data_IF_060420474217
#
_entry.id   IF_060420474217
#
_cell.length_a   1.000
_cell.length_b   1.000
_cell.length_c   1.000
_cell.angle_alpha   90.00
_cell.angle_beta   90.00
_cell.angle_gamma   90.00
#
_symmetry.space_group_name_H-M   'P 1'
#
loop_
_entity.id
_entity.type
_entity.pdbx_description
1 polymer ?
#
# COMPACT_ATOMS: atom_id res chain seq x y z
N UNK A 1 52.71 7.05 4.74
CA UNK A 1 51.86 8.23 4.73
C UNK A 1 50.80 7.18 3.18
N UNK A 2 50.31 6.49 3.27
CA UNK A 2 49.76 5.36 1.91
C UNK A 2 48.51 6.56 0.68
N UNK A 3 48.93 7.01 0.18
CA UNK A 3 47.71 7.92 -1.02
C UNK A 3 47.12 6.42 -1.67
N UNK A 4 45.90 6.23 -1.23
CA UNK A 4 45.09 5.65 -2.01
C UNK A 4 44.01 6.44 -2.95
N UNK A 5 44.07 6.19 -3.90
CA UNK A 5 42.72 6.60 -4.84
C UNK A 5 43.33 7.89 -6.30
N UNK A 6 43.66 6.85 -6.87
CA UNK A 6 43.98 6.99 -8.61
C UNK A 6 44.65 6.26 -9.24
N UNK A 7 44.40 4.88 -9.44
CA UNK A 7 45.23 3.93 -10.30
C UNK A 7 44.04 2.79 -10.69
N UNK A 8 43.91 2.71 -11.59
CA UNK A 8 42.52 1.30 -12.30
C UNK A 8 43.37 0.49 -12.00
N UNK A 9 43.28 -0.32 -10.52
CA UNK A 9 43.74 -1.82 -10.54
C UNK A 9 44.02 -2.73 -11.77
N UNK A 10 44.83 -2.78 -12.62
CA UNK A 10 45.52 -3.39 -13.61
C UNK A 10 44.68 -5.04 -13.33
N UNK A 11 44.50 -5.47 -14.46
CA UNK A 11 43.91 -6.86 -14.44
C UNK A 11 44.99 -8.16 -13.83
N UNK A 12 46.06 -8.22 -13.74
CA UNK A 12 47.08 -8.63 -13.59
C UNK A 12 47.33 -8.34 -11.83
N UNK A 13 46.90 -7.38 -11.43
CA UNK A 13 47.04 -7.09 -10.14
C UNK A 13 45.96 -7.74 -9.35
N UNK A 14 44.70 -7.67 -9.78
CA UNK A 14 43.80 -8.03 -9.20
C UNK A 14 43.58 -9.93 -9.32
N UNK A 15 43.99 -10.66 -10.11
CA UNK A 15 44.40 -12.01 -10.55
C UNK A 15 45.23 -12.51 -9.56
N UNK A 16 46.07 -11.76 -9.22
CA UNK A 16 47.40 -11.76 -7.62
C UNK A 16 46.65 -11.88 -6.52
N UNK A 17 45.89 -10.70 -6.59
CA UNK A 17 44.88 -10.69 -5.37
C UNK A 17 43.75 -12.11 -5.41
N UNK A 18 43.29 -12.47 -6.34
CA UNK A 18 42.70 -13.52 -6.21
C UNK A 18 43.16 -14.56 -5.67
N UNK A 19 44.18 -14.95 -6.39
CA UNK A 19 44.94 -16.09 -6.08
C UNK A 19 45.41 -16.10 -4.74
N UNK A 20 45.59 -14.96 -3.94
CA UNK A 20 46.43 -14.49 -2.70
C UNK A 20 45.15 -14.98 -1.76
N UNK A 21 43.60 -14.81 -1.97
CA UNK A 21 42.90 -14.79 -1.33
C UNK A 21 42.21 -16.28 -1.70
N UNK A 22 42.68 -17.00 -2.44
CA UNK A 22 42.17 -18.43 -2.92
C UNK A 22 40.43 -18.26 -3.19
N UNK A 23 40.28 -17.07 -4.01
CA UNK A 23 38.78 -16.54 -4.40
C UNK A 23 38.89 -16.31 -5.88
N UNK A 24 38.08 -16.47 -6.50
CA UNK A 24 37.75 -16.68 -8.37
C UNK A 24 37.42 -14.78 -7.80
N UNK A 25 38.65 -14.19 -9.51
CA UNK A 25 38.61 -12.83 -9.69
C UNK A 25 37.19 -11.92 -9.54
N UNK A 26 36.30 -12.81 -10.43
CA UNK A 26 34.65 -12.31 -10.23
C UNK A 26 34.06 -12.33 -9.08
N UNK A 27 34.06 -13.23 -8.02
CA UNK A 27 34.13 -12.93 -6.62
C UNK A 27 34.46 -12.06 -5.78
N UNK A 28 35.64 -11.42 -6.76
CA UNK A 28 37.00 -10.15 -5.57
C UNK A 28 36.02 -8.80 -6.88
N UNK A 29 35.63 -9.49 -7.62
CA UNK A 29 35.47 -7.42 -8.51
C UNK A 29 34.01 -7.58 -7.97
N UNK A 30 33.11 -8.77 -8.05
CA UNK A 30 31.75 -8.07 -7.60
C UNK A 30 31.21 -8.54 -6.08
N UNK A 31 31.71 -8.96 -5.47
CA UNK A 31 31.75 -9.60 -4.09
C UNK A 31 30.93 -11.10 -4.31
N UNK A 32 30.43 -11.62 -3.59
CA UNK A 32 29.33 -12.61 -2.90
C UNK A 32 28.08 -12.35 -3.63
N UNK A 33 27.71 -13.37 -4.27
CA UNK A 33 26.32 -12.73 -4.84
C UNK A 33 25.50 -13.11 -3.27
N UNK A 34 25.10 -12.02 -2.79
CA UNK A 34 24.08 -12.37 -1.49
C UNK A 34 22.84 -13.34 -1.69
N UNK A 35 23.30 -14.10 -1.16
CA UNK A 35 21.99 -15.19 -1.14
C UNK A 35 20.98 -14.86 -0.66
N UNK A 36 19.85 -14.90 -1.87
CA UNK A 36 18.27 -14.57 -1.59
C UNK A 36 17.63 -15.33 -1.01
N UNK A 37 16.81 -14.24 0.22
CA UNK A 37 16.16 -14.80 1.28
C UNK A 37 14.71 -15.05 0.47
N UNK A 38 14.80 -16.55 -0.17
CA UNK A 38 14.06 -17.02 -0.21
C UNK A 38 12.94 -16.99 0.17
N UNK A 39 12.49 -17.40 1.41
CA UNK A 39 11.76 -17.55 2.31
C UNK A 39 11.11 -15.77 2.84
N UNK A 40 11.88 -14.71 2.33
CA UNK A 40 11.21 -13.25 2.25
C UNK A 40 10.58 -13.23 0.95
N UNK A 41 11.00 -13.60 -0.22
CA UNK A 41 10.43 -13.72 -1.17
C UNK A 41 9.24 -14.80 -1.56
N UNK A 42 8.93 -15.68 -1.08
CA UNK A 42 7.75 -16.31 -0.51
C UNK A 42 6.68 -15.80 -0.14
N UNK A 43 6.84 -15.24 0.83
CA UNK A 43 6.09 -14.25 1.74
C UNK A 43 5.38 -13.49 1.21
N UNK A 44 6.42 -12.38 0.61
CA UNK A 44 6.17 -10.91 0.15
C UNK A 44 5.57 -11.35 -1.43
N UNK A 45 5.32 -12.30 -2.09
CA UNK A 45 4.86 -12.78 -3.02
C UNK A 45 3.51 -13.29 -2.99
N UNK A 46 3.08 -13.73 -1.72
CA UNK A 46 1.96 -14.78 -1.04
C UNK A 46 1.53 -13.44 -0.74
N UNK A 47 1.63 -12.05 0.08
CA UNK A 47 1.12 -11.08 0.48
C UNK A 47 0.54 -10.55 -0.83
N UNK A 48 1.34 -10.50 -1.81
CA UNK A 48 0.89 -9.67 -3.21
C UNK A 48 -0.33 -10.24 -3.43
N UNK A 49 -0.23 -12.11 -3.60
CA UNK A 49 -1.04 -12.49 -4.36
C UNK A 49 -2.80 -12.33 -3.08
N UNK A 50 -2.73 -12.29 -2.59
CA UNK A 50 -3.50 -11.84 -1.12
C UNK A 50 -4.37 -10.39 -1.47
N UNK A 51 -3.42 -9.70 -1.46
CA UNK A 51 -3.57 -7.82 -1.77
C UNK A 51 -4.70 -8.06 -3.79
N UNK A 52 -4.01 -8.95 -4.34
CA UNK A 52 -4.50 -8.83 -5.72
C UNK A 52 -5.95 -9.77 -5.78
N UNK A 53 -5.53 -10.97 -4.62
CA UNK A 53 -7.48 -11.54 -4.61
C UNK A 53 -8.25 -10.42 -4.00
N UNK A 54 -8.44 -9.77 -3.13
CA UNK A 54 -9.09 -9.04 -2.50
C UNK A 54 -9.65 -7.83 -3.44
N UNK A 55 -8.61 -7.57 -4.19
CA UNK A 55 -8.96 -6.31 -5.19
C UNK A 55 -9.86 -6.86 -6.08
N UNK A 56 -9.84 -7.83 -6.43
CA UNK A 56 -10.50 -8.52 -7.63
C UNK A 56 -11.85 -8.78 -7.09
N UNK A 57 -11.83 -9.40 -5.75
CA UNK A 57 -13.25 -9.71 -5.26
C UNK A 57 -14.10 -8.23 -4.60
N UNK A 58 -13.23 -7.30 -4.55
CA UNK A 58 -14.13 -5.87 -4.47
C UNK A 58 -14.23 -5.02 -5.73
N UNK A 59 -13.58 -5.35 -6.78
CA UNK A 59 -14.49 -5.28 -7.80
C UNK A 59 -15.33 -5.62 -8.71
N UNK A 60 -15.33 -7.33 -8.38
CA UNK A 60 -16.64 -8.14 -8.34
C UNK A 60 -17.86 -7.80 -7.62
N UNK A 61 -17.59 -7.15 -6.35
CA UNK A 61 -18.69 -6.85 -5.63
C UNK A 61 -19.30 -5.18 -5.93
N UNK A 62 -17.78 -5.13 -6.45
CA UNK A 62 -18.46 -3.35 -7.10
C UNK A 62 -19.74 -3.11 -8.50
N UNK A 63 -19.36 -4.45 -8.83
CA UNK A 63 -19.62 -4.34 -10.41
C UNK A 63 -21.50 -4.80 -10.16
N UNK A 64 -21.27 -5.62 -9.20
CA UNK A 64 -22.93 -6.23 -8.37
C UNK A 64 -23.78 -4.68 -8.03
N UNK A 65 -22.52 -3.94 -7.08
CA UNK A 65 -23.26 -2.80 -6.36
C UNK A 65 -23.69 -1.78 -7.30
N UNK A 66 -22.74 -1.77 -8.32
CA UNK A 66 -23.26 -0.51 -9.73
C UNK A 66 -24.78 -1.31 -10.25
N UNK A 67 -24.60 -2.52 -10.86
CA UNK A 67 -25.81 -2.67 -11.57
C UNK A 67 -27.02 -3.16 -10.32
N UNK A 68 -26.85 -3.09 -9.37
CA UNK A 68 -28.19 -2.76 -8.29
C UNK A 68 -28.73 -1.51 -8.37
N UNK A 69 -27.65 -0.27 -8.22
CA UNK A 69 -27.93 0.98 -8.09
C UNK A 69 -28.15 1.36 -9.44
N UNK A 70 -28.23 0.59 -10.72
CA UNK A 70 -28.87 1.19 -11.98
C UNK A 70 -30.32 0.73 -12.11
N UNK A 71 -30.61 -0.86 -11.36
CA UNK A 71 -31.52 -1.22 -11.73
C UNK A 71 -32.56 -1.16 -10.22
N UNK A 72 -31.87 -1.11 -9.49
CA UNK A 72 -32.89 -0.57 -7.70
C UNK A 72 -33.02 0.69 -7.29
N UNK A 73 -32.29 1.40 -7.94
CA UNK A 73 -32.04 2.53 -7.53
C UNK A 73 -30.72 2.24 -6.05
N UNK A 74 -30.76 1.82 -5.32
CA UNK A 74 -29.96 1.15 -4.30
C UNK A 74 -28.53 1.65 -4.12
N UNK A 75 -27.84 1.79 -3.42
CA UNK A 75 -26.77 3.05 -2.84
C UNK A 75 -25.61 1.82 -2.95
N UNK A 76 -24.83 2.17 -3.48
CA UNK A 76 -23.34 0.87 -3.44
C UNK A 76 -22.58 0.96 -2.30
N UNK A 77 -23.29 1.10 -0.85
CA UNK A 77 -22.61 0.89 0.03
C UNK A 77 -20.96 0.66 0.33
N UNK A 78 -20.74 -1.07 -0.31
CA UNK A 78 -19.30 -1.84 -0.22
C UNK A 78 -18.44 -1.10 -1.13
N UNK A 79 -18.77 -0.16 -2.15
CA UNK A 79 -17.98 0.13 -2.79
C UNK A 79 -17.70 1.63 -2.83
N UNK A 80 -18.30 3.09 -1.40
CA UNK A 80 -18.04 3.65 -1.54
C UNK A 80 -17.13 3.49 -0.44
N UNK A 81 -17.37 2.38 0.64
CA UNK A 81 -16.40 2.24 1.76
C UNK A 81 -15.20 1.83 0.80
N UNK A 82 -14.85 1.18 0.03
CA UNK A 82 -13.38 0.82 -0.99
C UNK A 82 -12.87 1.81 -1.56
N UNK A 83 -13.89 2.93 -1.93
CA UNK A 83 -12.89 3.99 -2.86
C UNK A 83 -12.36 4.92 -1.97
N UNK A 84 -13.32 5.19 -0.78
CA UNK A 84 -12.62 6.20 0.50
C UNK A 84 -11.79 5.19 1.08
N UNK A 85 -11.59 4.12 1.83
CA UNK A 85 -10.70 3.88 2.87
C UNK A 85 -10.10 2.57 2.47
N UNK A 86 -10.89 1.36 1.36
CA UNK A 86 -10.55 0.27 1.24
C UNK A 86 -8.92 0.32 0.24
N UNK A 87 -9.55 1.34 -0.83
CA UNK A 87 -8.49 1.09 -1.58
C UNK A 87 -7.16 1.70 -1.56
N UNK A 88 -7.62 2.73 -0.84
CA UNK A 88 -6.24 3.63 -0.55
C UNK A 88 -4.97 2.75 0.70
N UNK A 89 -5.78 1.85 1.01
CA UNK A 89 -5.16 1.39 2.42
C UNK A 89 -3.88 -0.04 1.61
N UNK A 90 -5.01 -0.69 0.10
CA UNK A 90 -4.96 -1.78 -0.20
C UNK A 90 -3.90 -1.21 -1.08
N UNK A 91 -3.70 -0.06 -1.82
CA UNK A 91 -2.59 0.21 -2.38
C UNK A 91 -1.13 0.97 -1.72
N UNK A 92 -1.50 1.41 -0.66
CA UNK A 92 -0.39 1.60 0.63
C UNK A 92 0.01 0.30 0.63
N UNK A 93 -0.68 -0.58 0.83
CA UNK A 93 0.27 -2.14 1.36
C UNK A 93 0.37 -2.71 -0.04
N UNK A 94 0.20 -2.73 -1.07
CA UNK A 94 0.75 -2.95 -2.42
C UNK A 94 2.20 -2.22 -2.18
N UNK A 95 2.46 -1.24 -2.01
CA UNK A 95 3.79 -0.10 -2.11
C UNK A 95 4.76 -1.08 -1.20
N UNK A 96 4.34 -1.02 -0.18
CA UNK A 96 5.08 -1.44 0.66
C UNK A 96 5.58 -3.26 0.35
N UNK A 97 4.86 -4.23 -0.04
CA UNK A 97 5.05 -5.63 -0.27
C UNK A 97 5.69 -5.77 -1.65
N UNK A 98 5.88 -4.55 -2.52
CA UNK A 98 6.09 -4.72 -3.98
C UNK A 98 7.57 -4.09 -3.32
N UNK A 99 7.71 -3.46 -3.09
CA UNK A 99 9.18 -2.61 -2.06
C UNK A 99 10.24 -3.65 -1.39
N UNK A 100 9.13 -4.69 -0.53
CA UNK A 100 9.94 -6.01 0.00
C UNK A 100 9.98 -6.58 -0.69
N UNK A 101 9.64 -6.99 -1.96
CA UNK A 101 9.68 -8.18 -2.99
C UNK A 101 10.98 -7.72 -3.56
N UNK A 102 10.79 -6.37 -4.15
CA UNK A 102 12.09 -5.96 -5.16
C UNK A 102 13.27 -6.01 -4.13
N UNK A 103 13.44 -5.78 -2.88
CA UNK A 103 14.92 -5.54 -2.08
C UNK A 103 14.71 -7.15 -1.73
N UNK A 104 13.94 -8.11 -1.51
CA UNK A 104 14.62 -9.44 -1.55
C UNK A 104 15.00 -10.12 -2.68
N UNK A 105 14.61 -9.45 -3.73
CA UNK A 105 15.07 -10.13 -5.24
C UNK A 105 16.41 -9.72 -5.52
N UNK A 106 16.70 -8.26 -5.05
CA UNK A 106 17.68 -7.38 -5.62
C UNK A 106 19.14 -7.47 -4.56
N UNK A 107 18.66 -7.82 -3.57
CA UNK A 107 19.73 -7.50 -2.18
C UNK A 107 20.07 -5.90 -1.67
N UNK A 108 19.09 -5.04 -2.62
CA UNK A 108 19.69 -3.69 -2.00
C UNK A 108 19.29 -3.66 -1.29
N UNK A 109 19.83 -2.45 -0.54
CA UNK A 109 19.73 -1.90 0.78
C UNK A 109 18.99 -0.48 0.71
N UNK A 110 18.25 0.12 1.59
CA UNK A 110 17.30 1.06 1.57
C UNK A 110 18.21 2.62 1.05
N UNK A 111 17.50 3.35 0.21
CA UNK A 111 18.78 4.62 0.05
C UNK A 111 18.87 5.46 0.86
N UNK A 112 17.67 5.90 1.81
CA UNK A 112 17.64 6.71 3.24
C UNK A 112 18.53 6.05 4.24
N UNK A 113 19.44 6.73 4.39
CA UNK A 113 20.68 6.90 5.40
C UNK A 113 20.47 7.69 6.53
N UNK A 114 19.96 8.78 6.18
CA UNK A 114 19.49 9.83 7.21
C UNK A 114 18.04 9.84 7.47
N UNK A 115 18.22 10.09 8.49
CA UNK A 115 16.84 10.63 9.06
C UNK A 115 15.16 10.01 8.68
N UNK A 116 15.40 8.44 8.87
CA UNK A 116 14.26 7.81 8.22
C UNK A 116 12.53 7.96 8.84
N UNK A 117 12.91 8.09 10.24
CA UNK A 117 11.96 7.96 11.39
C UNK A 117 11.42 9.40 11.10
N UNK A 118 11.71 10.86 10.33
CA UNK A 118 11.14 11.67 10.36
C UNK A 118 10.37 11.74 9.20
N UNK A 119 10.81 11.46 7.87
CA UNK A 119 10.59 10.67 6.65
C UNK A 119 8.98 9.70 7.09
N UNK A 120 9.33 8.84 7.61
CA UNK A 120 8.06 7.99 7.58
C UNK A 120 7.28 8.87 8.51
N UNK A 121 7.28 9.73 9.78
CA UNK A 121 6.53 10.83 10.24
C UNK A 121 5.89 11.31 9.38
N UNK A 122 6.50 12.30 8.69
CA UNK A 122 5.72 13.05 7.13
C UNK A 122 5.36 12.32 5.89
N UNK A 123 5.00 11.45 6.01
CA UNK A 123 4.29 10.61 5.08
C UNK A 123 3.23 9.67 6.16
N UNK A 124 3.55 9.34 7.18
CA UNK A 124 2.38 8.21 7.70
C UNK A 124 1.56 9.46 8.72
N UNK A 125 1.17 10.58 8.86
CA UNK A 125 1.01 11.26 9.78
C UNK A 125 -0.41 11.53 9.04
N UNK A 126 0.21 12.35 7.91
CA UNK A 126 -1.22 12.75 6.83
C UNK A 126 -2.00 11.64 6.15
N UNK A 127 -1.60 10.99 6.19
CA UNK A 127 -2.05 9.51 5.56
C UNK A 127 -3.65 8.95 6.78
N UNK A 128 -3.15 8.79 7.77
CA UNK A 128 -3.18 8.59 8.72
C UNK A 128 -4.67 9.06 9.18
N UNK A 129 -4.11 10.64 9.39
CA UNK A 129 -5.17 11.36 9.94
C UNK A 129 -6.28 11.77 8.97
N UNK A 130 -6.01 11.56 7.21
CA UNK A 130 -6.89 11.70 6.07
C UNK A 130 -7.72 10.21 6.68
N UNK A 131 -7.49 9.17 6.65
CA UNK A 131 -8.11 7.78 7.19
C UNK A 131 -8.63 8.02 8.57
N UNK A 132 -8.80 9.03 9.25
CA UNK A 132 -9.00 9.01 10.64
C UNK A 132 -10.06 9.75 10.41
N UNK A 133 -10.20 10.80 9.40
CA UNK A 133 -11.41 11.93 8.96
C UNK A 133 -12.66 11.06 8.48
N UNK A 134 -12.04 10.31 7.36
CA UNK A 134 -12.68 9.41 6.77
C UNK A 134 -13.49 8.20 7.20
N UNK A 135 -13.00 8.03 8.34
CA UNK A 135 -13.79 6.76 8.73
C UNK A 135 -14.79 6.49 8.99
N UNK A 136 -14.86 7.38 10.01
CA UNK A 136 -16.80 7.64 10.30
C UNK A 136 -17.58 7.84 9.43
N UNK A 137 -16.87 8.76 8.11
CA UNK A 137 -18.04 8.09 7.24
C UNK A 137 -18.23 6.87 5.98
N UNK A 138 -17.40 6.51 5.99
CA UNK A 138 -17.23 5.08 5.52
C UNK A 138 -17.62 4.33 6.30
N UNK A 139 -17.55 4.11 7.36
CA UNK A 139 -17.96 3.18 8.38
C UNK A 139 -19.40 3.60 8.35
N UNK A 140 -20.27 4.48 8.16
CA UNK A 140 -21.51 4.98 7.79
C UNK A 140 -22.24 4.48 6.99
N UNK A 141 -21.50 3.89 5.53
CA UNK A 141 -21.91 3.04 4.28
C UNK A 141 -22.14 1.87 4.86
N UNK A 142 -21.31 1.27 5.60
CA UNK A 142 -21.40 -0.33 6.09
C UNK A 142 -22.25 -0.27 6.91
N UNK A 143 -22.49 0.75 7.94
CA UNK A 143 -23.97 0.37 8.66
C UNK A 143 -25.09 0.59 7.86
N UNK A 144 -25.36 1.86 7.27
CA UNK A 144 -26.63 1.62 6.03
C UNK A 144 -26.85 0.73 5.38
N UNK A 145 -25.97 -0.31 4.69
CA UNK A 145 -25.92 -1.21 4.41
C UNK A 145 -26.32 -2.69 5.01
N UNK A 146 -25.69 -3.08 6.16
CA UNK A 146 -25.78 -3.78 7.21
C UNK A 146 -27.40 -3.40 7.55
N UNK A 147 -27.87 -2.45 8.00
CA UNK A 147 -28.98 -2.05 8.52
C UNK A 147 -30.30 -2.32 7.80
N UNK A 148 -30.16 -1.88 5.96
CA UNK A 148 -30.75 -1.86 4.99
C UNK A 148 -31.05 -3.73 4.74
N UNK A 149 -29.68 -4.78 5.23
CA UNK A 149 -29.90 -5.84 4.61
C UNK A 149 -30.90 -6.41 6.20
N UNK A 150 -30.67 -6.11 7.48
CA UNK A 150 -31.45 -6.80 8.38
C UNK A 150 -32.77 -6.40 8.52
N UNK A 151 -32.92 -4.74 8.12
CA UNK A 151 -34.57 -4.81 8.04
C UNK A 151 -35.10 -5.21 6.44
N UNK A 152 -34.86 -5.86 5.66
CA UNK A 152 -35.51 -6.48 4.79
C UNK A 152 -35.68 -8.13 5.23
N UNK A 153 -34.68 -9.02 6.18
CA UNK A 153 -35.06 -10.17 6.93
C UNK A 153 -35.51 -9.63 8.20
N UNK A 154 -36.05 -8.92 8.85
CA UNK A 154 -36.63 -8.84 9.99
C UNK A 154 -37.94 -8.05 9.62
N UNK A 155 -38.24 -7.39 8.49
CA UNK A 155 -39.48 -6.55 8.00
C UNK A 155 -40.11 -7.12 6.20
N UNK A 156 -39.76 -7.96 5.58
CA UNK A 156 -39.95 -7.96 4.17
C UNK A 156 -40.86 -7.05 3.53
N UNK A 157 -42.22 -6.78 4.16
CA UNK A 157 -43.46 -6.47 3.85
C UNK A 157 -43.33 -4.46 4.04
N UNK A 158 -42.49 -4.45 4.62
CA UNK A 158 -41.81 -2.69 4.72
C UNK A 158 -41.14 -2.24 3.80
N UNK A 159 -41.47 -1.07 2.73
CA UNK A 159 -40.61 -0.43 2.32
C UNK A 159 -39.17 0.38 2.90
N UNK A 160 -38.67 0.19 1.87
CA UNK A 160 -37.17 0.35 2.44
C UNK A 160 -36.92 1.47 3.23
N UNK A 161 -36.35 2.02 3.97
CA UNK A 161 -36.18 3.24 5.30
C UNK A 161 -34.82 3.27 4.54
N UNK A 162 -34.78 4.99 4.19
CA UNK A 162 -33.74 5.81 4.00
C UNK A 162 -32.89 5.89 5.27
N UNK A 163 -31.84 5.10 5.00
CA UNK A 163 -30.89 5.41 6.14
C UNK A 163 -29.89 6.74 6.02
N UNK A 164 -29.96 8.01 6.76
CA UNK A 164 -29.02 8.88 6.50
C UNK A 164 -28.20 9.27 7.70
N UNK A 165 -26.91 9.23 7.66
CA UNK A 165 -26.05 9.83 9.05
C UNK A 165 -25.72 11.13 9.17
N UNK A 166 -26.22 12.17 9.50
CA UNK A 166 -25.82 13.64 9.45
C UNK A 166 -24.67 14.22 10.68
N UNK A 167 -23.47 13.95 10.09
CA UNK A 167 -22.38 14.77 10.86
C UNK A 167 -22.74 16.19 11.25
N UNK A 168 -23.28 16.92 10.87
CA UNK A 168 -23.54 18.09 10.77
C UNK A 168 -22.75 18.93 9.57
N UNK A 169 -23.53 20.23 9.41
CA UNK A 169 -23.71 20.75 7.82
C UNK A 169 -22.12 21.05 7.36
N UNK A 170 -21.33 21.27 8.62
CA UNK A 170 -19.87 21.84 8.03
C UNK A 170 -18.85 20.93 7.58
N UNK A 171 -18.77 19.70 8.60
CA UNK A 171 -18.35 18.44 8.23
C UNK A 171 -18.50 17.57 7.40
N UNK A 172 -20.30 17.97 6.88
CA UNK A 172 -20.72 17.24 5.85
C UNK A 172 -20.09 17.91 4.55
N UNK A 173 -20.11 19.17 4.75
CA UNK A 173 -19.52 19.99 3.19
C UNK A 173 -18.36 19.56 3.02
N UNK A 174 -17.37 19.58 3.98
CA UNK A 174 -16.04 19.41 3.69
C UNK A 174 -15.67 18.04 2.97
N UNK A 175 -17.07 16.77 3.88
CA UNK A 175 -16.38 15.68 3.19
C UNK A 175 -17.16 15.34 1.98
N UNK A 176 -18.26 15.74 1.64
CA UNK A 176 -18.96 16.04 0.00
C UNK A 176 -17.77 16.82 -0.91
N UNK A 177 -16.81 17.48 -0.31
CA UNK A 177 -16.09 17.96 -1.70
C UNK A 177 -14.80 17.17 -1.34
N UNK A 178 -14.63 16.52 -0.26
CA UNK A 178 -13.89 15.24 -0.39
C UNK A 178 -13.92 14.03 -1.36
N UNK A 179 -15.18 13.70 -0.98
CA UNK A 179 -15.87 12.57 -1.83
C UNK A 179 -15.43 13.41 -3.43
N UNK A 180 -15.94 14.46 -3.99
CA UNK A 180 -15.98 14.75 -5.42
C UNK A 180 -14.27 14.65 -5.66
N UNK A 181 -13.60 14.81 -4.89
CA UNK A 181 -11.95 14.62 -4.93
C UNK A 181 -11.55 13.41 -5.35
N UNK A 182 -12.08 13.19 -4.67
CA UNK A 182 -11.04 11.82 -4.64
C UNK A 182 -12.24 10.68 -5.45
N UNK A 183 -13.10 11.29 -6.01
CA UNK A 183 -14.35 10.21 -7.49
C UNK A 183 -13.20 10.80 -8.60
N UNK A 184 -13.10 12.37 -8.62
CA UNK A 184 -12.46 12.81 -9.64
C UNK A 184 -11.14 12.58 -10.09
N UNK A 185 -10.26 12.14 -8.88
CA UNK A 185 -8.93 11.83 -9.12
C UNK A 185 -8.02 10.60 -8.31
N UNK A 186 -9.05 9.67 -8.01
CA UNK A 186 -8.88 7.96 -7.83
C UNK A 186 -7.71 7.60 -7.94
N UNK A 187 -7.19 7.49 -9.47
CA UNK A 187 -6.24 6.82 -9.95
C UNK A 187 -5.13 7.74 -9.24
N UNK A 188 -5.28 8.97 -9.55
CA UNK A 188 -3.89 9.91 -9.17
C UNK A 188 -3.50 9.38 -7.15
N UNK A 189 -4.85 9.25 -6.41
CA UNK A 189 -4.47 9.39 -5.49
C UNK A 189 -4.37 7.72 -4.65
N UNK A 190 -5.04 6.56 -5.61
CA UNK A 190 -4.28 5.80 -5.12
C UNK A 190 -2.88 5.53 -5.77
N UNK A 191 -2.14 5.74 -6.34
CA UNK A 191 -0.67 6.31 -6.82
C UNK A 191 0.04 6.46 -6.30
N UNK A 192 -0.95 7.95 -5.31
CA UNK A 192 0.33 8.21 -4.57
C UNK A 192 0.38 7.00 -2.85
N UNK A 193 -0.99 6.78 -2.58
CA UNK A 193 -0.81 6.27 -1.37
C UNK A 193 -0.04 4.62 -1.62
N UNK A 194 0.36 3.80 -2.89
CA UNK A 194 1.29 3.09 -3.70
C UNK A 194 2.66 3.67 -3.22
N UNK A 195 2.96 4.95 -3.65
CA UNK A 195 4.41 5.42 -3.08
C UNK A 195 4.34 5.83 -1.66
N UNK A 196 3.59 6.46 -1.13
CA UNK A 196 3.65 6.56 0.43
C UNK A 196 3.43 5.06 1.23
N UNK A 197 3.28 4.03 0.30
CA UNK A 197 3.37 2.16 0.87
C UNK A 197 4.79 2.22 0.92
N UNK A 198 5.72 2.62 -0.43
CA UNK A 198 6.91 2.22 -0.74
C UNK A 198 7.84 3.07 -0.18
N UNK A 199 7.59 4.32 0.48
CA UNK A 199 8.37 5.30 1.00
C UNK A 199 8.16 4.77 2.79
N UNK A 200 7.17 4.08 3.33
CA UNK A 200 6.74 3.59 4.47
C UNK A 200 7.82 2.51 4.96
N UNK A 201 7.93 1.36 3.76
CA UNK A 201 8.58 0.66 3.60
C UNK A 201 10.42 0.50 3.54
N UNK A 202 10.53 1.48 3.08
CA UNK A 202 11.64 1.89 2.65
C UNK A 202 12.56 3.00 4.17
N UNK A 203 11.76 3.60 4.69
CA UNK A 203 12.12 4.04 6.05
C UNK A 203 11.62 3.69 7.25
N UNK A 204 11.08 2.60 7.20
CA UNK A 204 10.85 1.62 8.61
C UNK A 204 12.04 1.01 9.30
N UNK A 205 12.53 1.81 10.34
CA UNK A 205 13.66 1.23 10.70
C UNK A 205 13.30 -0.10 11.39
N UNK A 206 14.64 -0.65 11.08
CA UNK A 206 14.84 -2.26 11.56
C UNK A 206 14.86 -2.26 13.20
N UNK A 207 14.13 -3.07 13.77
CA UNK A 207 14.02 -3.61 15.27
C UNK A 207 15.27 -4.37 15.10
N UNK A 208 16.12 -3.69 15.87
CA UNK A 208 16.84 -4.30 16.34
C UNK A 208 16.80 -5.48 17.14
N UNK A 209 16.85 -6.85 16.98
CA UNK A 209 16.73 -7.76 17.75
C UNK A 209 17.67 -8.51 18.92
#
# INVERSE_FOLDING_TARGET
>A
MAKIGRSDPDVEMLTRLAEALDTDIQLLIYGEPKKRDMKQIRRAAARLAVILLLYVIFQIIAGYEEDAARTRFAMPGISLFMRLTGYPVLFLWAGSVVTSLIMAVTGGTSPFLARKGMIYRAVFVPFAGCLLFTAPYSLSFLAMKIWAWADVLLYPEKTMRSYGFNFGPVLGHIYFHMMDFIFTYSFGIYMICFAAGCVLWLTKTEKKK
#
